data_IF_519551638763
#
_entry.id   IF_519551638763
#
_cell.length_a   1.000
_cell.length_b   1.000
_cell.length_c   1.000
_cell.angle_alpha   90.00
_cell.angle_beta   90.00
_cell.angle_gamma   90.00
#
_symmetry.space_group_name_H-M   'P 1'
#
loop_
_entity.id
_entity.type
_entity.pdbx_description
1 polymer ?
#
# COMPACT_ATOMS: atom_id res chain seq x y z
N UNK A 1 3.94 -39.24 25.64
CA UNK A 1 2.50 -39.26 25.97
C UNK A 1 2.26 -41.15 25.20
N UNK A 2 1.00 -41.75 26.49
CA UNK A 2 0.47 -42.86 25.78
C UNK A 2 -0.59 -42.56 25.63
N UNK A 3 -1.51 -43.90 25.40
CA UNK A 3 -2.93 -43.70 25.57
C UNK A 3 -3.19 -43.03 24.12
N UNK A 4 -4.75 -44.16 23.08
CA UNK A 4 -4.70 -45.22 23.23
C UNK A 4 -4.45 -46.05 21.65
N UNK A 5 -4.20 -47.03 21.51
CA UNK A 5 -4.01 -47.89 20.33
C UNK A 5 -5.11 -49.16 21.01
N UNK A 6 -5.99 -48.54 21.30
CA UNK A 6 -7.52 -49.31 21.17
C UNK A 6 -7.50 -50.65 20.21
N UNK A 7 -7.53 -51.88 20.62
CA UNK A 7 -7.56 -53.16 20.05
C UNK A 7 -8.19 -53.10 19.53
N UNK A 8 -7.84 -52.55 17.92
CA UNK A 8 -9.35 -52.55 17.04
C UNK A 8 -9.45 -54.15 16.64
N UNK A 9 -10.65 -54.88 17.21
CA UNK A 9 -11.33 -55.72 16.62
C UNK A 9 -11.40 -55.73 15.34
N UNK A 10 -10.77 -55.63 14.65
CA UNK A 10 -10.73 -56.61 13.14
C UNK A 10 -11.80 -57.48 12.36
N UNK A 11 -12.99 -57.16 11.90
CA UNK A 11 -13.66 -57.84 11.75
C UNK A 11 -13.48 -59.06 10.37
N UNK A 12 -13.51 -60.30 10.89
CA UNK A 12 -13.10 -61.82 10.52
C UNK A 12 -13.76 -61.84 8.72
N UNK A 13 -14.77 -61.08 8.43
CA UNK A 13 -15.46 -60.96 7.63
C UNK A 13 -14.74 -60.05 6.85
N UNK A 14 -14.61 -61.08 5.19
CA UNK A 14 -13.71 -60.14 4.28
C UNK A 14 -14.80 -58.79 3.55
N UNK A 15 -15.48 -58.86 3.67
CA UNK A 15 -16.61 -57.98 2.74
C UNK A 15 -16.74 -57.01 4.11
N UNK A 16 -16.64 -57.45 5.01
CA UNK A 16 -16.60 -55.88 6.25
C UNK A 16 -15.08 -55.76 6.39
N UNK A 17 -14.10 -56.28 6.26
CA UNK A 17 -12.53 -55.87 5.99
C UNK A 17 -12.28 -55.04 5.12
N UNK A 18 -12.86 -55.60 3.39
CA UNK A 18 -12.91 -54.60 2.28
C UNK A 18 -13.53 -53.10 2.41
N UNK A 19 -15.08 -53.12 2.89
CA UNK A 19 -15.43 -52.04 3.55
C UNK A 19 -14.96 -50.82 4.26
N UNK A 20 -14.70 -51.51 5.81
CA UNK A 20 -13.27 -50.93 6.10
C UNK A 20 -12.16 -50.15 5.24
N UNK A 21 -11.29 -50.93 4.59
CA UNK A 21 -10.41 -50.27 3.42
C UNK A 21 -10.64 -49.23 2.67
N UNK A 22 -12.02 -49.23 2.27
CA UNK A 22 -12.92 -48.04 1.46
C UNK A 22 -12.85 -47.17 2.53
N UNK A 23 -13.53 -47.19 3.32
CA UNK A 23 -13.63 -45.93 4.74
C UNK A 23 -12.45 -45.04 4.99
N UNK A 24 -11.06 -46.06 5.52
CA UNK A 24 -9.71 -45.81 5.89
C UNK A 24 -9.59 -45.13 4.63
N UNK A 25 -9.33 -45.68 3.11
CA UNK A 25 -9.04 -44.86 2.31
C UNK A 25 -9.37 -43.63 1.99
N UNK A 26 -11.03 -43.64 1.98
CA UNK A 26 -11.96 -42.15 1.91
C UNK A 26 -11.39 -41.31 2.66
N UNK A 27 -11.46 -41.84 4.14
CA UNK A 27 -10.95 -40.43 5.07
C UNK A 27 -9.20 -40.10 5.15
N UNK A 28 -8.48 -41.07 4.62
CA UNK A 28 -7.43 -40.58 4.46
C UNK A 28 -6.92 -39.54 2.95
N UNK A 29 -7.68 -40.05 2.21
CA UNK A 29 -7.86 -38.93 1.08
C UNK A 29 -8.22 -37.78 1.64
N UNK A 30 -9.34 -37.52 2.80
CA UNK A 30 -9.92 -35.75 3.02
C UNK A 30 -8.61 -35.73 3.52
N UNK A 31 -7.95 -36.17 4.61
CA UNK A 31 -6.82 -35.94 5.41
C UNK A 31 -5.91 -34.96 4.54
N UNK A 32 -5.34 -35.73 3.29
CA UNK A 32 -4.72 -35.47 2.89
C UNK A 32 -4.51 -33.75 1.90
N UNK A 33 -6.11 -33.94 1.58
CA UNK A 33 -6.53 -32.82 0.83
C UNK A 33 -6.45 -31.50 2.13
N UNK A 34 -6.57 -31.71 3.24
CA UNK A 34 -6.84 -31.03 4.43
C UNK A 34 -5.41 -30.39 4.97
N UNK A 35 -4.60 -31.73 4.48
CA UNK A 35 -2.69 -31.36 5.20
C UNK A 35 -2.28 -30.33 4.23
N UNK A 36 -2.46 -30.50 2.43
CA UNK A 36 -2.25 -29.94 1.60
C UNK A 36 -2.77 -28.40 1.53
N UNK A 37 -3.91 -27.95 1.79
CA UNK A 37 -4.34 -27.04 2.06
C UNK A 37 -4.01 -26.03 3.13
N UNK A 38 -3.41 -26.43 4.32
CA UNK A 38 -2.74 -26.01 5.62
C UNK A 38 -1.57 -25.81 5.09
N UNK A 39 -0.85 -26.53 4.42
CA UNK A 39 0.54 -26.38 4.03
C UNK A 39 0.61 -25.21 3.26
N UNK A 40 -0.09 -25.29 1.91
CA UNK A 40 -0.23 -23.96 1.49
C UNK A 40 -0.86 -23.05 2.14
N UNK A 41 -1.52 -23.01 2.81
CA UNK A 41 -1.88 -21.73 3.64
C UNK A 41 -0.46 -21.03 4.53
N UNK A 42 -0.05 -22.13 4.72
CA UNK A 42 1.11 -21.94 5.73
C UNK A 42 1.84 -20.96 4.63
N UNK A 43 2.72 -21.53 3.84
CA UNK A 43 3.41 -20.92 2.81
C UNK A 43 3.21 -19.58 2.64
N UNK A 44 1.79 -19.56 1.83
CA UNK A 44 1.05 -18.02 1.59
C UNK A 44 1.61 -17.09 2.26
N UNK A 45 2.11 -17.65 3.83
CA UNK A 45 1.91 -16.93 5.01
C UNK A 45 3.21 -16.60 5.67
N UNK A 46 4.10 -17.53 5.47
CA UNK A 46 5.55 -17.30 5.49
C UNK A 46 6.32 -16.47 4.63
N UNK A 47 5.80 -16.49 3.40
CA UNK A 47 5.93 -16.11 2.14
C UNK A 47 5.64 -14.28 2.64
N UNK A 48 4.31 -13.94 3.48
CA UNK A 48 4.01 -12.43 3.52
C UNK A 48 5.03 -12.38 4.79
N UNK A 49 5.01 -12.85 5.04
CA UNK A 49 6.18 -12.65 6.78
C UNK A 49 7.53 -12.58 6.29
N UNK A 50 7.96 -13.99 6.40
CA UNK A 50 9.44 -13.97 5.68
C UNK A 50 9.73 -13.60 4.12
N UNK A 51 8.82 -13.44 3.69
CA UNK A 51 9.22 -13.22 1.73
C UNK A 51 10.47 -12.14 1.38
N UNK A 52 10.75 -12.22 0.44
CA UNK A 52 10.82 -10.77 -0.14
C UNK A 52 10.09 -9.71 -0.36
N UNK A 53 9.91 -8.91 0.01
CA UNK A 53 8.65 -7.64 0.13
C UNK A 53 8.62 -6.57 -0.83
N UNK A 54 9.73 -7.28 -1.87
CA UNK A 54 10.13 -6.35 -3.45
C UNK A 54 9.91 -7.41 -4.53
N UNK A 55 8.57 -6.90 -5.44
CA UNK A 55 8.28 -7.11 -6.51
C UNK A 55 9.93 -6.37 -7.36
N UNK A 56 10.91 -6.99 -7.16
CA UNK A 56 12.61 -6.13 -7.58
C UNK A 56 11.95 -7.01 -8.87
N UNK A 57 11.34 -6.79 -10.10
CA UNK A 57 11.63 -7.58 -11.21
C UNK A 57 12.56 -7.66 -11.73
N UNK A 58 13.33 -8.61 -12.11
CA UNK A 58 14.48 -9.40 -12.46
C UNK A 58 14.64 -8.57 -14.16
N UNK A 59 15.70 -7.89 -13.84
CA UNK A 59 16.08 -7.24 -15.26
C UNK A 59 15.73 -8.61 -16.16
N UNK A 60 15.78 -9.50 -16.02
CA UNK A 60 15.64 -10.61 -17.01
C UNK A 60 14.27 -11.21 -17.18
N UNK A 61 13.27 -10.52 -16.54
CA UNK A 61 11.69 -10.99 -16.82
C UNK A 61 11.16 -9.35 -17.76
N UNK A 62 11.81 -8.49 -17.06
CA UNK A 62 11.54 -7.30 -18.11
C UNK A 62 12.08 -7.81 -19.98
N UNK A 63 13.20 -8.36 -20.24
CA UNK A 63 13.53 -9.10 -21.48
C UNK A 63 12.69 -9.98 -22.18
N UNK A 64 11.80 -10.67 -21.13
CA UNK A 64 11.03 -11.51 -21.84
C UNK A 64 9.46 -10.66 -22.47
N UNK A 65 8.98 -9.64 -21.66
CA UNK A 65 8.28 -8.96 -22.31
C UNK A 65 8.36 -7.83 -23.18
N UNK A 66 10.04 -7.77 -23.30
CA UNK A 66 10.54 -6.48 -24.17
C UNK A 66 10.81 -7.21 -25.57
N UNK A 67 10.72 -8.49 -25.62
CA UNK A 67 11.15 -9.27 -27.01
C UNK A 67 9.86 -9.56 -27.38
N UNK A 68 8.55 -9.76 -26.54
CA UNK A 68 7.22 -9.81 -27.36
C UNK A 68 6.79 -8.37 -27.28
N UNK A 69 6.86 -7.65 -26.98
CA UNK A 69 6.69 -5.84 -27.41
C UNK A 69 7.37 -5.89 -28.34
N UNK A 70 8.41 -5.86 -29.03
CA UNK A 70 9.50 -5.72 -30.18
C UNK A 70 8.86 -6.34 -31.35
N UNK A 71 8.20 -7.86 -30.98
CA UNK A 71 8.02 -8.68 -32.15
C UNK A 71 6.47 -8.07 -32.40
N UNK A 72 5.88 -7.22 -31.71
CA UNK A 72 4.66 -6.76 -32.04
C UNK A 72 5.07 -5.40 -32.45
N UNK A 73 6.35 -4.97 -32.32
CA UNK A 73 6.56 -3.00 -32.85
C UNK A 73 7.32 -3.56 -34.22
N UNK A 74 7.28 -4.84 -35.33
CA UNK A 74 7.61 -4.71 -36.57
C UNK A 74 7.78 -4.20 -37.22
N UNK A 75 6.88 -2.85 -37.22
CA UNK A 75 7.15 -1.71 -38.58
C UNK A 75 7.40 -0.21 -38.38
N UNK A 76 7.58 0.02 -37.21
CA UNK A 76 8.34 1.67 -37.02
C UNK A 76 9.97 1.74 -36.65
N UNK A 77 10.66 2.49 -37.20
CA UNK A 77 12.01 2.81 -37.04
C UNK A 77 12.05 4.05 -36.28
N UNK A 78 12.60 3.64 -35.18
CA UNK A 78 12.97 4.79 -33.90
C UNK A 78 13.42 5.94 -34.61
N UNK A 79 12.76 7.32 -34.84
CA UNK A 79 13.17 8.31 -34.99
C UNK A 79 14.09 8.78 -33.62
N UNK A 80 15.18 9.12 -33.78
CA UNK A 80 16.18 9.52 -32.39
C UNK A 80 15.85 11.14 -31.83
N UNK A 81 14.81 10.57 -31.09
CA UNK A 81 14.73 11.99 -29.91
C UNK A 81 16.14 11.93 -28.96
N UNK A 82 16.80 13.07 -29.26
CA UNK A 82 17.91 13.41 -27.97
C UNK A 82 17.56 13.72 -26.46
N UNK A 83 17.96 12.49 -26.30
CA UNK A 83 17.71 12.44 -24.61
C UNK A 83 18.69 13.61 -23.82
N UNK A 84 17.98 14.73 -23.44
CA UNK A 84 18.35 15.69 -22.64
C UNK A 84 19.17 14.64 -21.13
N UNK A 85 19.92 15.70 -20.92
CA UNK A 85 20.67 15.05 -19.92
C UNK A 85 19.99 14.88 -18.62
N UNK A 86 20.04 13.18 -18.14
CA UNK A 86 19.11 13.41 -16.69
C UNK A 86 20.04 13.38 -15.48
N UNK A 87 19.14 15.06 -15.17
CA UNK A 87 19.70 15.52 -13.92
C UNK A 87 19.95 14.34 -12.62
N UNK A 88 21.42 13.89 -11.90
CA UNK A 88 21.93 13.06 -10.89
C UNK A 88 20.40 12.99 -9.96
N UNK A 89 20.40 11.51 -9.71
CA UNK A 89 19.53 11.40 -8.73
C UNK A 89 19.05 11.60 -7.40
N UNK A 90 18.88 12.80 -6.99
CA UNK A 90 19.16 13.42 -5.39
C UNK A 90 19.02 12.09 -4.25
N UNK A 91 19.87 12.29 -3.67
CA UNK A 91 20.03 11.18 -2.59
C UNK A 91 18.81 10.98 -1.78
N UNK A 92 18.38 9.96 -2.11
CA UNK A 92 16.74 9.12 -1.55
C UNK A 92 17.15 9.80 0.15
N UNK A 93 16.67 10.37 0.59
CA UNK A 93 16.21 10.78 1.95
C UNK A 93 15.61 9.65 2.41
N UNK A 94 15.43 9.47 4.17
CA UNK A 94 14.42 8.79 4.62
C UNK A 94 13.24 9.45 4.54
N UNK A 95 12.38 9.96 3.91
CA UNK A 95 11.13 10.35 3.64
C UNK A 95 10.11 10.26 3.11
N UNK A 96 8.77 10.49 3.11
CA UNK A 96 7.84 10.50 2.14
C UNK A 96 8.40 11.21 0.74
N UNK A 97 8.40 10.34 -0.32
CA UNK A 97 8.64 11.09 -1.83
C UNK A 97 7.02 12.13 -1.91
N UNK A 98 7.99 13.52 -2.36
CA UNK A 98 6.77 14.55 -2.75
C UNK A 98 6.17 14.01 -3.79
N UNK A 99 4.96 14.21 -4.24
CA UNK A 99 4.01 14.37 -5.14
C UNK A 99 4.23 14.76 -6.54
N UNK A 100 4.15 14.05 -7.63
CA UNK A 100 4.98 15.02 -8.91
C UNK A 100 4.19 16.27 -9.05
N UNK A 101 5.30 17.24 -9.16
CA UNK A 101 4.54 18.31 -9.49
C UNK A 101 3.75 18.31 -10.70
N UNK A 102 3.48 17.32 -11.72
CA UNK A 102 3.01 17.80 -13.13
C UNK A 102 1.33 17.26 -13.00
N UNK A 103 1.27 16.87 -11.71
CA UNK A 103 -0.58 16.08 -11.30
C UNK A 103 -1.21 17.20 -10.96
N UNK A 104 -2.68 17.37 -11.13
CA UNK A 104 -3.66 18.36 -11.17
C UNK A 104 -3.51 18.71 -9.31
N UNK A 105 -3.09 20.10 -9.68
CA UNK A 105 -3.40 20.31 -7.59
C UNK A 105 -4.87 21.48 -7.47
N UNK A 106 -5.59 20.85 -6.57
CA UNK A 106 -6.69 21.48 -5.60
C UNK A 106 -6.39 21.67 -4.30
N UNK A 107 -6.60 23.41 -4.60
CA UNK A 107 -6.17 24.14 -2.93
C UNK A 107 -7.14 23.60 -2.28
N UNK A 108 -7.51 23.69 -0.73
CA UNK A 108 -8.59 23.65 -0.06
C UNK A 108 -8.03 24.06 1.38
N UNK A 109 -8.59 25.61 0.75
CA UNK A 109 -8.50 26.12 2.36
C UNK A 109 -9.35 25.61 3.89
N UNK A 110 -8.39 25.80 4.66
CA UNK A 110 -9.28 25.25 6.42
C UNK A 110 -8.83 26.57 6.93
N UNK A 111 -10.15 27.48 7.66
CA UNK A 111 -9.68 28.83 8.45
C UNK A 111 -10.21 28.37 9.67
N UNK A 112 -9.28 29.24 10.52
CA UNK A 112 -9.48 29.48 11.44
C UNK A 112 -10.83 29.36 12.15
N UNK A 113 -11.31 28.96 13.76
CA UNK A 113 -13.02 29.08 13.81
C UNK A 113 -13.03 30.78 14.29
N UNK A 114 -14.39 31.44 14.10
CA UNK A 114 -14.47 32.32 14.41
C UNK A 114 -13.72 33.21 15.60
N UNK A 115 -13.96 32.07 16.85
CA UNK A 115 -13.85 32.98 18.53
C UNK A 115 -12.21 32.90 18.05
N UNK A 116 -11.50 32.18 17.35
CA UNK A 116 -9.73 32.36 17.60
C UNK A 116 -9.13 33.48 16.62
N UNK A 117 -10.08 33.96 15.96
CA UNK A 117 -9.65 35.22 14.81
C UNK A 117 -9.48 35.99 15.68
N UNK A 118 -9.83 36.73 17.12
CA UNK A 118 -9.67 37.32 17.81
C UNK A 118 -8.70 37.20 19.25
N UNK A 119 -7.62 38.36 18.94
CA UNK A 119 -7.10 38.42 20.31
C UNK A 119 -7.84 38.53 21.31
N UNK A 120 -7.27 37.34 22.53
CA UNK A 120 -8.16 37.00 23.92
C UNK A 120 -7.08 38.60 24.60
N UNK A 121 -6.22 38.68 24.44
CA UNK A 121 -5.70 39.66 25.83
C UNK A 121 -5.96 41.49 25.01
N UNK A 122 -5.86 41.65 23.62
CA UNK A 122 -5.94 42.97 23.17
C UNK A 122 -7.05 43.35 22.68
N UNK A 123 -8.39 42.12 22.41
CA UNK A 123 -9.04 41.96 21.58
C UNK A 123 -9.22 42.24 20.07
N UNK A 124 -8.22 42.83 19.39
CA UNK A 124 -7.94 43.27 18.03
C UNK A 124 -7.93 42.15 17.34
N UNK A 125 -8.38 42.42 16.07
CA UNK A 125 -8.52 40.99 15.09
C UNK A 125 -6.65 40.54 14.90
N UNK A 126 -7.04 39.19 14.26
CA UNK A 126 -5.60 38.55 13.87
C UNK A 126 -5.54 38.62 12.91
N UNK A 127 -4.20 39.19 12.01
CA UNK A 127 -4.22 38.94 10.53
C UNK A 127 -3.16 37.90 10.23
N UNK A 128 -3.85 37.43 8.85
CA UNK A 128 -2.90 36.42 8.60
C UNK A 128 -1.43 36.99 7.75
N UNK A 129 -0.27 35.95 8.79
CA UNK A 129 0.81 36.24 8.89
C UNK A 129 2.04 35.45 7.62
N UNK A 130 0.78 34.22 7.77
CA UNK A 130 1.60 33.29 6.91
C UNK A 130 0.37 32.32 6.30
N UNK A 131 1.27 30.70 6.02
CA UNK A 131 0.37 29.42 5.46
C UNK A 131 1.00 28.61 5.58
N UNK A 132 0.85 27.43 6.22
CA UNK A 132 0.90 26.00 5.99
C UNK A 132 0.49 25.42 5.51
N UNK A 133 0.90 24.45 3.97
CA UNK A 133 0.29 23.94 3.02
C UNK A 133 1.12 22.32 3.50
N UNK A 134 0.16 21.55 3.36
CA UNK A 134 0.03 20.09 3.57
C UNK A 134 -0.03 19.61 2.09
N UNK A 135 0.30 18.74 1.78
CA UNK A 135 0.11 17.90 0.21
C UNK A 135 -0.51 16.62 0.69
N UNK A 136 -1.71 16.41 -0.07
CA UNK A 136 -2.56 14.96 0.21
C UNK A 136 -2.53 14.48 -1.34
N UNK A 137 -2.51 12.88 -1.69
CA UNK A 137 -2.09 12.66 -2.86
C UNK A 137 -3.75 12.09 -3.12
N UNK A 138 -4.46 12.21 -3.82
CA UNK A 138 -5.77 11.49 -3.99
C UNK A 138 -6.18 10.77 -5.09
N UNK A 139 -6.89 9.96 -5.11
CA UNK A 139 -7.72 9.16 -6.32
C UNK A 139 -8.94 8.59 -6.59
N UNK A 140 -9.17 9.79 -8.18
CA UNK A 140 -10.54 9.56 -8.76
C UNK A 140 -10.86 8.43 -9.53
N UNK A 141 -11.24 7.40 -10.03
CA UNK A 141 -10.98 6.62 -11.62
C UNK A 141 -10.35 6.89 -12.50
N UNK A 142 -9.58 6.55 -12.75
CA UNK A 142 -8.88 7.13 -14.43
C UNK A 142 -7.91 8.53 -13.85
N UNK A 143 -7.60 8.92 -12.94
CA UNK A 143 -7.11 10.24 -12.27
C UNK A 143 -6.33 10.61 -11.00
N UNK A 144 -4.96 10.88 -11.03
CA UNK A 144 -4.17 10.95 -9.43
C UNK A 144 -4.36 12.89 -9.86
N UNK A 145 -4.57 12.92 -8.38
CA UNK A 145 -4.31 14.48 -7.83
C UNK A 145 -4.14 14.75 -6.39
N UNK A 146 -3.59 16.02 -6.43
CA UNK A 146 -3.41 16.51 -5.08
C UNK A 146 -3.93 17.48 -4.71
N UNK A 147 -4.39 17.17 -3.51
CA UNK A 147 -5.00 18.34 -2.50
C UNK A 147 -4.21 18.93 -1.86
N UNK A 148 -3.82 20.32 -1.61
CA UNK A 148 -2.84 21.32 -1.57
C UNK A 148 -3.82 21.73 0.25
N UNK A 149 -3.99 21.25 0.70
CA UNK A 149 -4.78 22.18 2.34
C UNK A 149 -3.55 22.89 3.27
N UNK A 150 -4.44 24.34 2.67
CA UNK A 150 -3.81 25.60 3.30
C UNK A 150 -4.49 26.09 4.25
N UNK A 151 -3.43 25.74 5.40
CA UNK A 151 -4.19 26.52 7.01
C UNK A 151 -3.22 27.43 7.19
N UNK A 152 -4.10 28.90 7.19
CA UNK A 152 -3.74 30.28 7.53
C UNK A 152 -2.80 30.19 8.91
N UNK A 153 -1.88 31.44 9.32
CA UNK A 153 -1.08 31.19 10.44
C UNK A 153 -1.85 32.71 10.22
N UNK A 154 -2.76 33.05 11.89
CA UNK A 154 -3.09 34.29 12.24
C UNK A 154 -2.28 34.71 12.80
N UNK A 155 -1.77 36.16 13.52
CA UNK A 155 -0.97 36.81 14.69
C UNK A 155 -1.68 37.89 14.82
N UNK A 156 -1.81 38.64 16.08
CA UNK A 156 -2.35 39.53 16.72
C UNK A 156 -1.16 40.79 16.40
N UNK A 157 -1.86 41.67 15.42
CA UNK A 157 -0.85 42.81 15.17
C UNK A 157 -0.06 43.75 16.03
N UNK A 158 -0.83 43.56 17.00
CA UNK A 158 -0.94 44.67 18.44
C UNK A 158 0.27 43.80 19.39
N UNK A 159 -0.12 42.82 19.55
CA UNK A 159 0.76 42.13 20.90
C UNK A 159 1.78 41.20 19.91
N UNK A 160 1.67 41.08 18.97
CA UNK A 160 2.96 40.00 18.54
C UNK A 160 2.85 38.70 19.20
N UNK A 161 1.93 38.36 20.08
CA UNK A 161 1.30 37.05 20.81
C UNK A 161 0.58 36.56 20.26
N UNK A 162 0.19 35.52 20.58
CA UNK A 162 -1.20 34.90 19.96
C UNK A 162 -1.55 33.87 18.75
N UNK A 163 0.09 33.10 18.40
CA UNK A 163 -0.26 32.53 16.81
C UNK A 163 -1.51 31.48 17.17
N UNK A 164 -2.57 31.77 16.16
CA UNK A 164 -3.39 30.54 15.76
C UNK A 164 -3.26 30.25 14.13
N UNK A 165 -3.54 28.82 14.16
CA UNK A 165 -3.35 27.70 13.05
C UNK A 165 -4.32 26.49 13.04
N UNK A 166 -5.13 26.72 12.33
CA UNK A 166 -6.40 25.39 12.14
C UNK A 166 -5.81 24.16 12.31
N UNK A 167 -6.43 23.22 12.97
CA UNK A 167 -5.98 21.84 12.75
C UNK A 167 -5.02 21.03 11.66
N UNK A 168 -4.23 20.14 11.59
CA UNK A 168 -4.54 19.10 10.80
C UNK A 168 -5.56 18.69 10.29
N UNK A 169 -6.35 18.06 9.32
CA UNK A 169 -6.82 17.18 8.63
C UNK A 169 -6.11 16.09 8.75
#
# INVERSE_FOLDING_TARGET
>A
MAKDAAAVRLPDDLAQCHALIGEMAATIRIQELEKARLAHRLDCLLRRVYGRSSEKVDPAQLLLFAAEALAAVGSQAPQAVEAEPESKPAKRGHGRRKPPAELPHLPVEHPVAESEKVCAECGAQKKRIGQKVTEQLEYAPASLFVIDHIRPVLACPCCQEGVTVAPKP
#
